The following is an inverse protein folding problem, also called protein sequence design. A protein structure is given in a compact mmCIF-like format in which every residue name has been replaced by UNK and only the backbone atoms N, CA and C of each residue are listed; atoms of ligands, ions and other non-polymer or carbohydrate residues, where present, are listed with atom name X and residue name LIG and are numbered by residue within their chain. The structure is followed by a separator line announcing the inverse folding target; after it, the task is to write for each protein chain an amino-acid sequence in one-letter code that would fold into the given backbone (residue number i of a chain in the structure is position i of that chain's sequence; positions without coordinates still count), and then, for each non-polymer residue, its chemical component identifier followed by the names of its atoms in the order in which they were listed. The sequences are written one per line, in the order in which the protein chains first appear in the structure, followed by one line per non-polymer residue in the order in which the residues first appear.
data_IF_725200888997
#
_entry.id   IF_725200888997
#
_cell.length_a   1.000
_cell.length_b   1.000
_cell.length_c   1.000
_cell.angle_alpha   90.00
_cell.angle_beta   90.00
_cell.angle_gamma   90.00
#
_symmetry.space_group_name_H-M   'P 1'
#
loop_
_entity.id
_entity.type
_entity.pdbx_description
1 polymer ?
#
# COMPACT_ATOMS: atom_id res chain seq x y z
N UNK A 1 -28.24 24.15 -9.88
CA UNK A 1 -26.65 23.11 -10.24
C UNK A 1 -26.98 22.52 -11.86
N UNK A 2 -26.31 22.77 -12.19
CA UNK A 2 -26.56 21.97 -14.02
C UNK A 2 -25.95 20.40 -13.55
N UNK A 3 -26.69 19.53 -14.45
CA UNK A 3 -26.55 18.25 -14.49
C UNK A 3 -24.59 18.27 -15.08
N UNK A 4 -24.38 19.11 -16.28
CA UNK A 4 -22.79 18.85 -16.49
C UNK A 4 -21.84 19.05 -14.93
N UNK A 5 -22.40 19.79 -14.19
CA UNK A 5 -21.67 19.99 -13.07
C UNK A 5 -21.62 18.96 -11.69
N UNK A 6 -22.27 18.00 -11.82
CA UNK A 6 -22.11 17.02 -11.03
C UNK A 6 -21.46 15.77 -11.86
N UNK A 7 -21.70 15.74 -13.63
CA UNK A 7 -20.92 14.89 -14.14
C UNK A 7 -19.44 15.05 -14.20
N UNK A 8 -19.03 16.87 -13.94
CA UNK A 8 -17.66 16.81 -13.88
C UNK A 8 -16.89 16.26 -12.66
N UNK A 9 -17.81 16.83 -11.07
CA UNK A 9 -17.21 16.46 -10.05
C UNK A 9 -17.66 14.83 -9.81
N UNK A 10 -18.04 13.48 -11.01
CA UNK A 10 -17.92 12.51 -10.82
C UNK A 10 -17.15 11.47 -11.52
N UNK A 11 -16.85 12.83 -12.67
CA UNK A 11 -14.89 12.39 -13.53
C UNK A 11 -14.03 12.37 -13.18
N UNK A 12 -13.75 13.47 -12.20
CA UNK A 12 -12.50 14.12 -11.36
C UNK A 12 -12.29 13.11 -9.86
N UNK A 13 -13.30 12.72 -9.77
CA UNK A 13 -13.32 11.22 -8.70
C UNK A 13 -12.46 10.08 -9.01
N UNK A 14 -12.89 9.84 -10.50
CA UNK A 14 -11.84 8.43 -10.74
C UNK A 14 -10.81 9.00 -11.57
N UNK A 15 -10.25 10.24 -11.64
CA UNK A 15 -9.13 10.16 -11.93
C UNK A 15 -7.99 11.05 -11.10
N UNK A 16 -8.36 10.58 -9.58
CA UNK A 16 -7.11 10.96 -8.41
C UNK A 16 -6.54 9.87 -8.69
N UNK A 17 -4.89 10.28 -9.91
CA UNK A 17 -4.06 9.42 -9.60
C UNK A 17 -3.88 9.13 -8.19
N UNK A 18 -3.72 7.64 -7.78
CA UNK A 18 -2.87 7.16 -6.66
C UNK A 18 -1.66 8.25 -6.44
N UNK A 19 -1.79 8.88 -5.50
CA UNK A 19 -0.19 9.71 -5.42
C UNK A 19 0.69 8.47 -5.06
N UNK A 20 1.72 8.24 -5.17
CA UNK A 20 2.70 6.99 -5.02
C UNK A 20 3.17 7.40 -3.48
N UNK A 21 3.25 6.69 -2.59
CA UNK A 21 3.70 6.53 -0.59
C UNK A 21 5.15 7.43 -0.88
N UNK A 22 5.64 7.38 -2.12
CA UNK A 22 7.07 8.41 -2.29
C UNK A 22 6.26 10.14 -2.32
N UNK A 23 5.51 10.27 -2.86
CA UNK A 23 4.92 11.57 -3.76
C UNK A 23 3.93 11.99 -2.14
N UNK A 24 3.68 11.17 -1.47
CA UNK A 24 2.94 11.73 -0.01
C UNK A 24 4.03 11.76 0.80
N UNK A 25 5.07 10.94 0.97
CA UNK A 25 6.35 11.46 2.10
C UNK A 25 7.35 12.68 1.44
N UNK A 26 7.17 12.60 0.38
CA UNK A 26 7.43 14.02 -0.10
C UNK A 26 7.09 15.21 0.38
N UNK A 27 5.31 15.28 0.02
CA UNK A 27 4.42 16.44 0.60
C UNK A 27 4.73 16.32 2.11
N UNK A 28 4.59 15.34 2.97
CA UNK A 28 4.65 15.87 4.26
C UNK A 28 5.94 16.26 4.75
N UNK A 29 7.28 16.31 4.48
CA UNK A 29 8.49 16.54 4.82
C UNK A 29 8.37 18.55 4.45
N UNK A 30 7.50 18.60 3.74
CA UNK A 30 7.45 19.82 3.15
C UNK A 30 6.20 20.69 4.75
N UNK A 31 5.70 19.78 5.43
CA UNK A 31 4.61 20.76 6.07
C UNK A 31 5.08 20.11 7.05
N UNK A 32 6.11 20.80 8.70
CA UNK A 32 6.46 20.36 9.45
C UNK A 32 5.65 20.02 10.67
N UNK A 33 4.26 20.07 10.85
CA UNK A 33 3.01 20.25 11.80
C UNK A 33 2.88 18.86 11.43
N UNK A 34 3.19 17.99 12.32
CA UNK A 34 2.74 16.63 12.61
C UNK A 34 1.15 16.64 13.53
N UNK A 35 0.29 16.40 11.89
CA UNK A 35 -1.46 16.03 12.52
C UNK A 35 -1.15 14.25 12.58
N UNK A 36 -1.31 14.14 13.47
CA UNK A 36 -1.86 12.26 13.86
C UNK A 36 -3.00 11.88 12.41
N UNK A 37 -3.86 12.77 11.75
CA UNK A 37 -4.77 12.43 10.93
C UNK A 37 -4.38 12.17 9.70
N UNK A 38 -3.30 13.19 9.55
CA UNK A 38 -2.11 12.77 8.01
C UNK A 38 -1.05 11.40 8.19
N UNK A 39 -0.87 11.49 9.48
CA UNK A 39 -0.49 9.89 9.41
C UNK A 39 -1.00 8.80 8.97
N UNK A 40 -2.72 8.66 9.86
CA UNK A 40 -3.58 8.04 9.38
C UNK A 40 -4.08 7.53 8.05
N UNK A 41 -4.12 8.89 7.39
CA UNK A 41 -4.59 8.79 5.65
C UNK A 41 -3.06 8.62 5.09
N UNK A 42 -1.99 8.45 5.40
CA UNK A 42 -0.82 8.27 4.94
C UNK A 42 -0.49 6.83 5.00
N UNK A 43 -0.90 6.16 6.28
CA UNK A 43 -0.81 4.87 6.61
C UNK A 43 -2.00 4.16 5.54
N UNK A 44 -3.12 4.73 5.72
CA UNK A 44 -4.07 3.90 4.95
C UNK A 44 -3.98 3.79 3.13
N UNK A 45 -3.40 5.85 2.80
CA UNK A 45 -3.37 5.19 1.40
C UNK A 45 -2.52 4.48 0.62
N UNK A 46 -1.22 4.14 1.62
CA UNK A 46 0.08 2.99 1.49
C UNK A 46 -0.76 2.22 1.32
N UNK A 47 -1.51 1.61 2.49
CA UNK A 47 -2.04 0.10 2.32
C UNK A 47 -2.69 -0.24 1.25
N UNK A 48 -3.74 0.80 0.98
CA UNK A 48 -4.38 0.65 -0.32
C UNK A 48 -3.81 0.51 -1.96
N UNK A 49 -2.49 0.99 -1.73
CA UNK A 49 -1.73 0.89 -2.91
C UNK A 49 -1.10 -0.15 -3.13
N UNK A 50 -0.46 -0.64 -1.85
CA UNK A 50 -0.20 -1.96 -1.65
C UNK A 50 -0.78 -3.07 -2.25
N UNK A 51 -2.44 -2.79 -1.30
CA UNK A 51 -3.53 -4.17 -1.72
C UNK A 51 -3.55 -4.17 -3.41
N UNK A 52 -3.66 -2.88 -4.27
CA UNK A 52 -4.49 -2.91 -5.35
C UNK A 52 -2.83 -3.27 -6.44
N UNK A 53 -1.73 -3.08 -5.67
CA UNK A 53 -0.73 -3.59 -6.57
C UNK A 53 -1.01 -5.55 -7.24
N UNK A 54 -0.73 -5.76 -4.81
CA UNK A 54 -0.48 -7.15 -4.43
C UNK A 54 -1.74 -8.11 -5.16
N UNK A 55 -3.17 -7.49 -6.03
CA UNK A 55 -4.45 -7.90 -6.87
C UNK A 55 -3.95 -7.87 -8.20
N UNK A 56 -3.20 -6.71 -8.64
CA UNK A 56 -2.76 -7.11 -10.22
C UNK A 56 -1.79 -8.05 -10.21
N UNK A 57 -0.79 -8.38 -8.90
CA UNK A 57 0.07 -9.41 -9.21
C UNK A 57 -0.88 -10.85 -9.31
N UNK A 58 -1.34 -10.96 -8.95
CA UNK A 58 -2.97 -12.39 -8.29
C UNK A 58 -3.23 -12.49 -9.72
N UNK A 59 -3.17 -11.61 -10.93
CA UNK A 59 -3.93 -11.89 -11.86
C UNK A 59 -2.62 -12.45 -12.89
N UNK A 60 -1.64 -12.67 -12.14
CA UNK A 60 -0.27 -13.47 -12.76
C UNK A 60 -0.20 -12.84 -13.98
N UNK A 61 -0.08 -11.21 -14.32
CA UNK A 61 1.13 -10.96 -15.46
C UNK A 61 1.96 -11.45 -15.90
N UNK A 62 2.40 -11.25 -17.13
CA UNK A 62 3.77 -12.43 -17.86
C UNK A 62 4.42 -11.57 -17.14
N UNK A 63 5.81 -12.46 -16.48
CA UNK A 63 6.91 -12.07 -15.90
C UNK A 63 7.86 -11.17 -16.42
N UNK A 64 8.27 -10.47 -16.21
CA UNK A 64 9.09 -9.63 -17.10
C UNK A 64 8.24 -8.40 -17.76
N UNK A 65 6.81 -8.02 -17.57
CA UNK A 65 6.29 -7.41 -18.32
C UNK A 65 6.33 -5.98 -17.74
N UNK A 66 6.02 -5.08 -18.21
CA UNK A 66 6.29 -3.67 -17.65
C UNK A 66 5.06 -3.74 -16.37
N UNK A 67 3.84 -4.34 -16.65
CA UNK A 67 2.69 -4.54 -15.32
C UNK A 67 3.44 -4.81 -14.42
N UNK A 68 3.94 -6.52 -14.34
CA UNK A 68 4.73 -7.00 -13.21
C UNK A 68 5.69 -5.97 -12.74
N UNK A 69 6.50 -5.95 -13.57
CA UNK A 69 7.65 -5.07 -13.06
C UNK A 69 7.45 -3.81 -11.97
N UNK A 70 6.11 -2.75 -13.01
CA UNK A 70 5.77 -2.43 -11.72
C UNK A 70 4.95 -2.02 -10.63
N UNK A 71 4.12 -3.22 -10.58
CA UNK A 71 3.83 -3.45 -9.29
C UNK A 71 4.63 -4.14 -8.56
N UNK A 72 5.33 -4.63 -8.83
CA UNK A 72 6.29 -5.56 -7.96
C UNK A 72 7.23 -4.16 -7.26
N UNK A 73 7.79 -3.33 -7.88
CA UNK A 73 8.28 -1.85 -7.75
C UNK A 73 7.58 -1.57 -6.75
N UNK A 74 6.20 -1.13 -6.70
CA UNK A 74 5.10 -0.64 -6.36
C UNK A 74 4.91 -1.43 -4.59
N UNK A 75 4.63 -3.22 -4.84
CA UNK A 75 4.59 -3.37 -3.69
C UNK A 75 5.66 -3.39 -2.59
N UNK A 76 6.67 -3.68 -3.29
CA UNK A 76 8.42 -3.37 -2.67
C UNK A 76 8.87 -1.82 -1.86
N UNK A 77 8.13 -1.00 -2.33
CA UNK A 77 8.26 0.67 -1.99
C UNK A 77 7.63 0.97 -0.85
N UNK A 78 6.24 0.53 -1.00
CA UNK A 78 4.97 0.38 0.01
C UNK A 78 5.17 -0.12 1.40
N UNK A 79 5.49 -1.48 1.07
CA UNK A 79 6.54 -2.45 2.65
C UNK A 79 7.59 -1.20 3.00
N UNK A 80 8.16 -1.06 2.43
CA UNK A 80 9.88 -0.18 3.50
C UNK A 80 8.64 0.97 3.65
N UNK A 81 7.57 1.83 3.28
CA UNK A 81 6.96 2.90 3.82
C UNK A 81 6.32 2.54 5.18
N UNK A 82 5.68 1.24 5.26
CA UNK A 82 5.07 0.99 5.99
C UNK A 82 6.03 0.31 7.33
N UNK A 83 6.63 -0.45 6.84
CA UNK A 83 8.18 -0.62 7.76
C UNK A 83 8.78 0.60 8.24
N UNK A 84 9.35 1.29 8.01
CA UNK A 84 9.57 2.60 8.32
C UNK A 84 8.50 3.84 9.45
N UNK A 85 7.51 3.65 8.93
CA UNK A 85 6.54 4.23 9.97
C UNK A 85 6.36 3.48 11.27
N UNK A 86 7.03 2.38 11.28
CA UNK A 86 6.41 2.03 12.87
C UNK A 86 7.13 2.22 13.99
N UNK A 87 6.66 2.44 15.10
CA UNK A 87 6.86 3.21 16.15
C UNK A 87 7.15 1.94 17.03
N UNK A 88 8.37 1.46 17.46
CA UNK A 88 8.27 0.15 17.98
C UNK A 88 9.01 0.85 19.76
N UNK A 89 8.92 2.19 19.91
CA UNK A 89 8.76 2.90 21.37
C UNK A 89 7.47 3.18 22.05
N UNK A 90 6.78 3.04 21.24
CA UNK A 90 5.05 2.97 21.70
C UNK A 90 4.83 1.64 22.17
N UNK A 91 5.18 0.83 21.31
CA UNK A 91 4.71 -0.90 21.35
C UNK A 91 5.54 -1.50 20.41
N UNK A 92 6.59 -1.90 21.32
CA UNK A 92 7.31 -3.10 20.44
C UNK A 92 6.52 -4.74 20.25
N UNK A 93 5.41 -4.82 20.86
CA UNK A 93 5.10 -5.86 20.40
C UNK A 93 3.97 -6.10 19.45
N UNK A 94 3.33 -4.85 19.75
CA UNK A 94 2.69 -4.71 17.89
C UNK A 94 3.48 -3.79 16.55
N UNK A 95 4.47 -3.06 16.64
CA UNK A 95 5.44 -2.88 15.23
C UNK A 95 6.03 -4.39 15.33
N UNK A 96 6.48 -5.10 15.94
CA UNK A 96 6.89 -6.44 15.70
C UNK A 96 6.12 -7.20 14.44
N UNK A 97 4.92 -7.57 15.72
CA UNK A 97 3.79 -8.46 14.64
C UNK A 97 4.14 -7.50 13.37
N UNK A 98 3.14 -6.36 13.16
CA UNK A 98 3.22 -5.66 12.18
C UNK A 98 4.64 -6.13 11.29
N UNK A 99 5.67 -5.61 11.80
CA UNK A 99 6.88 -5.65 10.77
C UNK A 99 6.71 -7.22 10.00
N UNK A 100 6.57 -8.37 10.50
CA UNK A 100 6.74 -9.69 10.56
C UNK A 100 6.00 -10.03 9.53
N UNK A 101 4.83 -9.28 9.49
CA UNK A 101 3.24 -9.24 8.25
C UNK A 101 4.05 -8.54 7.04
N UNK A 102 4.69 -7.59 7.21
CA UNK A 102 4.87 -6.71 6.22
C UNK A 102 5.89 -7.36 5.55
N UNK A 103 7.24 -8.47 6.08
CA UNK A 103 8.00 -8.87 5.66
C UNK A 103 7.63 -10.01 5.30
N UNK A 104 6.30 -10.78 5.78
CA UNK A 104 6.03 -11.78 4.90
C UNK A 104 6.21 -11.50 3.22
N UNK A 105 4.79 -10.58 3.56
CA UNK A 105 4.59 -9.94 2.22
C UNK A 105 5.53 -9.55 0.70
N UNK A 106 6.67 -8.94 1.81
CA UNK A 106 8.22 -8.68 1.00
C UNK A 106 8.13 -9.72 0.22
N UNK A 107 8.77 -11.04 1.37
CA UNK A 107 9.52 -12.19 0.96
C UNK A 107 8.48 -13.16 0.22
N UNK A 108 7.14 -13.18 0.43
CA UNK A 108 6.28 -13.52 -1.08
C UNK A 108 6.62 -12.96 -2.55
N UNK A 109 6.20 -11.41 -2.24
CA UNK A 109 6.69 -10.60 -3.87
C UNK A 109 7.92 -10.97 -4.17
N UNK A 110 8.89 -11.34 -3.51
CA UNK A 110 10.31 -11.35 -4.13
C UNK A 110 10.50 -13.00 -4.60
N UNK A 111 9.93 -13.62 -4.11
CA UNK A 111 10.06 -15.37 -4.56
C UNK A 111 9.26 -15.43 -5.81
N UNK A 112 7.95 -14.47 -6.35
CA UNK A 112 7.44 -14.43 -7.19
C UNK A 112 8.48 -14.08 -8.42
N UNK A 113 9.09 -13.10 -7.96
CA UNK A 113 10.12 -12.06 -8.87
C UNK A 113 10.90 -13.04 -9.45
N UNK A 114 11.78 -13.71 -8.41
CA UNK A 114 12.39 -15.11 -8.87
C UNK A 114 11.66 -16.29 -9.77
N UNK A 115 10.18 -16.66 -10.18
CA UNK A 115 9.83 -17.44 -10.18
C UNK A 115 9.76 -18.90 -9.48
N UNK A 116 9.77 -18.47 -8.33
CA UNK A 116 9.74 -19.22 -7.29
C UNK A 116 7.92 -19.87 -7.53
N UNK A 117 7.59 -21.05 -7.52
CA UNK A 117 6.32 -21.56 -7.74
C UNK A 117 5.51 -21.67 -6.46
N UNK A 118 6.23 -21.52 -5.05
CA UNK A 118 5.80 -21.56 -3.77
C UNK A 118 5.37 -20.32 -3.55
N UNK A 119 5.69 -19.09 -4.28
CA UNK A 119 5.22 -17.70 -3.78
C UNK A 119 3.89 -17.69 -3.93
N UNK A 120 3.46 -17.42 -2.30
CA UNK A 120 2.34 -16.96 -2.10
C UNK A 120 1.75 -15.82 -1.76
N UNK A 121 1.33 -15.02 -3.30
CA UNK A 121 0.70 -13.75 -2.98
C UNK A 121 -0.35 -13.28 -3.00
N UNK A 122 -1.30 -14.35 -3.28
CA UNK A 122 -2.97 -14.66 -2.52
C UNK A 122 -2.98 -14.67 -1.12
N UNK A 123 -2.11 -15.27 -0.34
CA UNK A 123 -2.27 -15.00 1.00
C UNK A 123 -1.31 -13.27 1.49
N UNK A 124 -0.32 -12.77 0.64
CA UNK A 124 0.08 -12.16 1.31
C UNK A 124 -1.13 -10.28 0.74
N UNK A 125 -1.95 -10.83 0.07
CA UNK A 125 -3.28 -10.06 -0.60
C UNK A 125 -3.73 -9.94 0.79
N UNK A 126 -4.17 -11.31 0.69
CA UNK A 126 -5.30 -11.45 1.93
C UNK A 126 -4.50 -11.03 3.31
N UNK A 127 -3.35 -11.24 3.83
CA UNK A 127 -2.92 -10.32 4.94
C UNK A 127 -3.26 -8.96 4.85
N UNK A 128 -2.50 -8.47 3.94
CA UNK A 128 -2.55 -6.64 3.57
C UNK A 128 -4.20 -6.41 3.91
N UNK A 129 -5.37 -6.83 3.35
CA UNK A 129 -6.28 -6.77 3.13
C UNK A 129 -7.01 -6.86 4.86
N UNK A 130 -6.75 -7.69 5.87
CA UNK A 130 -6.93 -7.59 6.80
C UNK A 130 -6.72 -6.77 7.88
N UNK A 131 -5.31 -6.07 8.01
CA UNK A 131 -4.44 -4.98 8.15
C UNK A 131 -5.41 -3.56 7.90
N UNK A 132 -5.52 -3.24 6.58
CA UNK A 132 -6.50 -2.33 6.08
C UNK A 132 -7.90 -2.35 6.36
N UNK A 133 -8.60 -3.76 6.54
CA UNK A 133 -10.00 -3.59 7.32
C UNK A 133 -9.36 -3.40 8.89
N UNK A 134 -8.59 -3.87 9.25
CA UNK A 134 -8.74 -3.40 11.02
C UNK A 134 -7.86 -1.92 11.23
N UNK A 135 -7.38 -1.41 10.05
CA UNK A 135 -7.03 0.11 10.08
C UNK A 135 -8.46 0.68 9.93
N UNK A 136 -8.94 0.67 9.54
CA UNK A 136 -10.32 1.23 8.75
C UNK A 136 -10.66 1.29 10.47
N UNK A 137 -11.01 0.34 10.96
CA UNK A 137 -12.12 0.18 12.25
C UNK A 137 -11.35 0.76 13.40
N UNK A 138 -10.25 1.53 13.51
CA UNK A 138 -9.72 2.21 14.30
C UNK A 138 -10.11 3.80 14.63
N UNK A 139 -10.74 4.23 13.35
CA UNK A 139 -11.64 5.49 13.26
C UNK A 139 -13.10 5.59 14.08
#
# INVERSE_FOLDING_TARGET
MSFIQKQYVLEERSSMSLLSPRDIYQRQQKNPSFDPDDSYELIKATLEYLLRSLSVLMEKPERHSETFMTHTARVLTSIYVLQSSLNFEKSVKLSTNLFQLYEYTRQQTLKLMRGDETAQIDQANDTISEILDAWLQIK
#
